data_IF_792186535663
#
_entry.id   IF_792186535663
#
_cell.length_a   1.000
_cell.length_b   1.000
_cell.length_c   1.000
_cell.angle_alpha   90.00
_cell.angle_beta   90.00
_cell.angle_gamma   90.00
#
_symmetry.space_group_name_H-M   'P 1'
#
loop_
_entity.id
_entity.type
_entity.pdbx_description
1 polymer ?
#
# COMPACT_ATOMS: atom_id res chain seq x y z
N UNK A 1 9.19 -18.06 21.08
CA UNK A 1 10.91 -18.39 21.75
C UNK A 1 10.37 -17.94 22.88
N UNK A 2 10.95 -18.91 24.03
CA UNK A 2 10.51 -19.26 25.04
C UNK A 2 11.30 -17.27 25.99
N UNK A 3 10.42 -16.84 26.02
CA UNK A 3 10.84 -15.66 26.71
C UNK A 3 10.59 -16.37 28.63
N UNK A 4 11.75 -15.71 29.00
CA UNK A 4 11.85 -16.38 30.56
C UNK A 4 12.21 -15.29 31.51
N UNK A 5 11.82 -15.24 32.90
CA UNK A 5 12.29 -14.15 33.80
C UNK A 5 13.86 -13.86 33.83
N UNK A 6 14.36 -14.88 33.09
CA UNK A 6 16.31 -13.90 33.13
C UNK A 6 16.56 -13.90 31.53
N UNK A 7 15.31 -13.83 30.99
CA UNK A 7 15.72 -14.03 29.10
C UNK A 7 14.76 -12.68 28.44
N UNK A 8 15.09 -11.14 28.59
CA UNK A 8 14.40 -10.44 27.82
C UNK A 8 13.94 -10.19 27.02
N UNK A 9 12.58 -10.35 26.09
CA UNK A 9 12.43 -9.96 24.53
C UNK A 9 13.66 -8.58 24.32
N UNK A 10 13.63 -8.73 23.34
CA UNK A 10 14.22 -7.84 22.52
C UNK A 10 13.37 -6.59 22.75
N UNK A 11 13.68 -4.86 22.71
CA UNK A 11 13.11 -3.81 22.54
C UNK A 11 12.49 -3.68 21.35
N UNK A 12 12.69 -4.04 20.30
CA UNK A 12 11.84 -4.45 19.06
C UNK A 12 10.61 -5.38 18.76
N UNK A 13 10.32 -5.82 19.70
CA UNK A 13 9.29 -7.16 19.99
C UNK A 13 8.50 -6.50 21.41
N UNK A 14 9.13 -5.75 21.79
CA UNK A 14 8.41 -5.26 23.16
C UNK A 14 7.27 -3.55 22.52
N UNK A 15 8.22 -2.88 22.16
CA UNK A 15 7.55 -2.09 20.90
C UNK A 15 6.66 -2.19 20.06
N UNK A 16 6.75 -3.29 19.66
CA UNK A 16 5.58 -4.10 18.44
C UNK A 16 4.46 -4.46 19.36
N UNK A 17 4.65 -5.23 20.88
CA UNK A 17 3.62 -5.53 21.80
C UNK A 17 2.88 -4.14 22.24
N UNK A 18 3.30 -3.27 22.12
CA UNK A 18 2.55 -2.39 22.34
C UNK A 18 1.79 -1.21 21.47
N UNK A 19 2.30 -1.87 20.11
CA UNK A 19 1.40 -1.25 18.86
C UNK A 19 0.90 -2.22 18.26
N UNK A 20 -0.11 -3.19 19.19
CA UNK A 20 -1.06 -3.91 18.32
C UNK A 20 -0.52 -5.35 18.09
N UNK A 21 0.46 -5.54 17.98
CA UNK A 21 1.14 -6.91 17.77
C UNK A 21 1.78 -7.85 18.72
N UNK A 22 0.78 -8.31 19.64
CA UNK A 22 0.83 -8.48 20.73
C UNK A 22 0.65 -10.25 20.66
N UNK A 23 1.48 -11.17 20.87
CA UNK A 23 1.73 -12.80 21.10
C UNK A 23 1.28 -13.29 22.37
N UNK A 24 0.56 -14.57 22.73
CA UNK A 24 0.18 -15.06 23.95
C UNK A 24 1.39 -15.17 24.28
N UNK A 25 2.56 -15.69 23.99
CA UNK A 25 3.67 -16.38 25.02
C UNK A 25 4.52 -14.37 25.40
N UNK A 26 4.12 -13.48 24.90
CA UNK A 26 4.47 -12.42 25.38
C UNK A 26 3.47 -11.90 26.49
N UNK A 27 2.88 -12.05 26.39
CA UNK A 27 1.72 -11.92 27.15
C UNK A 27 1.79 -12.22 28.28
N UNK A 28 2.04 -13.38 28.74
CA UNK A 28 2.31 -14.14 29.90
C UNK A 28 4.05 -13.77 30.52
N UNK A 29 4.76 -13.60 29.37
CA UNK A 29 6.16 -12.71 29.97
C UNK A 29 5.57 -11.59 30.48
N UNK A 30 4.86 -10.47 30.38
CA UNK A 30 4.34 -9.44 30.83
C UNK A 30 3.78 -10.09 32.16
N UNK A 31 3.31 -10.70 32.18
CA UNK A 31 2.32 -10.99 33.95
C UNK A 31 3.49 -11.30 34.67
N UNK A 32 4.52 -11.86 34.13
CA UNK A 32 5.53 -12.09 35.01
C UNK A 32 6.72 -11.73 35.51
N UNK A 33 6.88 -10.41 34.08
CA UNK A 33 8.33 -9.05 34.24
C UNK A 33 7.63 -8.01 34.44
N UNK A 34 8.18 -7.27 35.83
CA UNK A 34 7.48 -6.47 35.85
C UNK A 34 8.37 -5.16 35.36
N UNK A 35 9.41 -4.96 34.73
CA UNK A 35 10.23 -4.76 33.95
C UNK A 35 10.09 -4.74 32.56
N UNK A 36 9.59 -5.21 31.91
CA UNK A 36 9.33 -6.34 30.72
C UNK A 36 7.76 -4.81 30.25
N UNK A 37 6.98 -5.33 31.89
CA UNK A 37 5.35 -4.54 31.22
C UNK A 37 5.52 -2.65 31.78
N UNK A 38 6.31 -2.37 32.26
CA UNK A 38 6.79 -1.06 32.64
C UNK A 38 6.95 -0.61 31.43
N UNK A 39 7.82 -1.09 30.54
CA UNK A 39 8.73 -0.45 29.54
C UNK A 39 7.03 -0.61 28.45
N UNK A 40 6.27 -1.59 28.30
CA UNK A 40 5.68 -1.51 27.09
C UNK A 40 4.34 -0.51 27.48
N UNK A 41 4.06 -0.45 28.43
CA UNK A 41 2.64 0.54 29.51
C UNK A 41 3.78 2.08 29.02
N UNK A 42 5.09 2.57 29.33
CA UNK A 42 5.56 3.10 28.73
C UNK A 42 4.95 3.95 27.44
N UNK A 43 5.53 2.65 26.40
CA UNK A 43 4.97 3.20 25.23
C UNK A 43 3.88 2.90 24.82
N UNK A 44 2.70 2.68 25.48
CA UNK A 44 1.48 2.94 25.08
C UNK A 44 1.23 4.20 25.92
N UNK A 45 1.62 4.83 27.19
CA UNK A 45 1.26 6.35 27.05
C UNK A 45 1.86 7.37 26.32
N UNK A 46 3.00 6.79 25.73
CA UNK A 46 3.61 8.20 24.76
C UNK A 46 2.75 8.17 23.05
N UNK A 47 2.04 6.44 22.85
CA UNK A 47 1.28 6.51 21.65
C UNK A 47 -0.16 7.21 22.04
N UNK A 48 -0.69 7.06 23.07
CA UNK A 48 -1.58 7.73 23.36
C UNK A 48 -1.13 9.56 23.57
N UNK A 49 -0.03 9.57 23.92
CA UNK A 49 0.12 11.24 24.22
C UNK A 49 0.12 12.15 22.72
N UNK A 50 0.42 10.82 21.88
CA UNK A 50 0.52 11.27 20.74
C UNK A 50 -0.40 11.32 19.74
N UNK A 51 -1.51 10.45 20.06
CA UNK A 51 -2.84 10.15 19.65
C UNK A 51 -3.62 11.44 20.04
N UNK A 52 -3.51 12.12 21.14
CA UNK A 52 -4.31 12.98 21.89
C UNK A 52 -3.76 14.47 21.36
N UNK A 53 -2.34 14.22 20.55
CA UNK A 53 -2.11 16.01 19.83
C UNK A 53 -2.95 15.77 18.59
N UNK A 54 -4.05 16.86 18.84
CA UNK A 54 -5.02 17.69 17.76
C UNK A 54 -4.55 17.25 16.19
N UNK A 55 -4.90 15.98 16.02
CA UNK A 55 -4.51 15.97 14.39
C UNK A 55 -4.36 17.40 13.31
N UNK A 56 -3.57 18.16 13.30
CA UNK A 56 -3.64 18.97 12.36
C UNK A 56 -3.82 18.55 10.81
N UNK A 57 -5.28 19.25 10.51
CA UNK A 57 -6.18 18.65 9.56
C UNK A 57 -4.74 18.99 8.42
N UNK A 58 -4.42 18.63 7.97
CA UNK A 58 -3.82 18.75 6.49
C UNK A 58 -4.30 19.37 5.84
N UNK A 59 -3.39 20.77 5.50
CA UNK A 59 -4.00 21.68 4.63
C UNK A 59 -4.92 21.44 3.39
N UNK A 60 -5.48 22.01 3.18
CA UNK A 60 -6.23 21.08 2.19
C UNK A 60 -5.60 21.20 0.62
N UNK A 61 -4.89 22.02 0.12
CA UNK A 61 -3.93 22.41 -0.73
C UNK A 61 -2.82 21.30 -1.08
N UNK A 62 -2.40 20.79 0.02
CA UNK A 62 -1.84 19.47 -0.22
C UNK A 62 -2.38 18.46 -0.47
N UNK A 63 -3.82 18.27 0.41
CA UNK A 63 -4.21 16.97 -0.54
C UNK A 63 -4.51 17.26 -2.16
N UNK A 64 -5.07 18.52 -2.48
CA UNK A 64 -5.61 18.35 -4.15
C UNK A 64 -3.95 18.45 -4.48
N UNK A 65 -2.89 18.94 -4.34
CA UNK A 65 -1.74 18.48 -4.76
C UNK A 65 -1.29 17.37 -5.01
N UNK A 66 -1.61 16.30 -4.00
CA UNK A 66 -1.32 14.77 -3.97
C UNK A 66 -2.86 14.51 -5.00
N UNK A 67 -3.25 14.54 -4.69
CA UNK A 67 -4.35 14.22 -5.65
C UNK A 67 -4.51 14.62 -7.13
N UNK A 68 -3.59 15.93 -7.60
CA UNK A 68 -3.46 16.23 -8.74
C UNK A 68 -2.25 15.15 -9.76
N UNK A 69 -1.15 15.19 -8.57
CA UNK A 69 -0.34 14.48 -8.70
C UNK A 69 -0.61 12.88 -9.15
N UNK A 70 -1.32 12.13 -8.29
CA UNK A 70 -1.86 10.93 -8.94
C UNK A 70 -2.48 10.72 -9.83
N UNK A 71 -3.43 11.90 -10.24
CA UNK A 71 -4.68 11.84 -11.23
C UNK A 71 -3.54 12.20 -12.70
N UNK A 72 -2.30 12.98 -12.44
CA UNK A 72 -1.59 12.99 -13.93
C UNK A 72 -0.95 11.75 -14.48
N UNK A 73 -0.60 10.25 -13.62
CA UNK A 73 -0.46 9.21 -13.34
C UNK A 73 -1.67 8.80 -14.12
N UNK A 74 -2.56 8.63 -13.95
CA UNK A 74 -3.84 7.96 -14.59
C UNK A 74 -4.19 8.52 -15.90
N UNK A 75 -3.79 9.90 -15.97
CA UNK A 75 -4.81 10.64 -17.21
C UNK A 75 -3.87 9.91 -18.91
N UNK A 76 -3.08 9.45 -18.97
CA UNK A 76 -2.58 9.38 -20.13
C UNK A 76 -3.28 7.64 -20.60
N UNK A 77 -4.54 7.67 -20.93
CA UNK A 77 -4.86 6.57 -22.10
C UNK A 77 -4.48 6.47 -23.09
N UNK A 78 -4.26 7.42 -23.67
CA UNK A 78 -3.19 7.64 -24.75
C UNK A 78 -1.80 6.86 -25.04
N UNK A 79 -1.09 7.33 -24.12
CA UNK A 79 0.36 7.12 -23.67
C UNK A 79 0.14 5.60 -23.14
N UNK A 80 -0.31 5.06 -22.34
CA UNK A 80 -0.63 3.89 -22.20
C UNK A 80 -1.35 2.81 -23.74
N UNK A 81 -1.83 3.43 -24.32
CA UNK A 81 -2.03 2.97 -25.51
C UNK A 81 -1.17 2.50 -26.54
N UNK A 82 -0.07 3.94 -26.91
CA UNK A 82 1.21 3.65 -27.73
C UNK A 82 1.83 2.82 -27.10
N UNK A 83 2.40 2.71 -25.56
CA UNK A 83 2.94 1.51 -24.91
C UNK A 83 2.46 0.34 -24.79
N UNK A 84 1.37 -0.20 -24.95
CA UNK A 84 0.86 -1.14 -24.67
C UNK A 84 0.99 -1.57 -26.67
N UNK A 85 1.02 -0.99 -27.99
CA UNK A 85 0.53 -1.35 -29.32
C UNK A 85 2.50 -1.68 -29.40
N UNK A 86 3.69 -1.00 -29.02
CA UNK A 86 4.84 -1.37 -29.07
C UNK A 86 5.26 -2.42 -28.30
N UNK A 87 4.21 -3.44 -27.16
CA UNK A 87 4.63 -3.95 -26.92
C UNK A 87 3.94 -5.59 -27.08
N UNK A 88 3.34 -5.73 -28.60
CA UNK A 88 2.66 -6.55 -28.62
C UNK A 88 2.61 -6.18 -30.47
N UNK A 89 3.49 -5.88 -31.18
CA UNK A 89 3.60 -5.38 -32.06
C UNK A 89 2.49 -5.94 -33.73
N UNK A 90 2.78 -7.54 -33.30
CA UNK A 90 2.19 -8.65 -34.25
C UNK A 90 0.60 -8.64 -34.04
N UNK A 91 0.23 -8.87 -32.71
CA UNK A 91 -1.09 -9.08 -32.67
C UNK A 91 -1.68 -7.55 -33.66
N UNK A 92 -1.15 -6.16 -33.01
CA UNK A 92 -2.14 -5.03 -34.26
C UNK A 92 -1.78 -5.02 -35.43
N UNK A 93 -0.44 -5.80 -35.96
CA UNK A 93 -0.37 -5.99 -37.38
C UNK A 93 -1.64 -6.82 -38.08
N UNK A 94 -2.08 -8.23 -37.20
CA UNK A 94 -3.29 -8.95 -37.58
C UNK A 94 -4.19 -8.08 -37.82
N UNK A 95 -4.41 -7.51 -36.24
CA UNK A 95 -5.72 -6.44 -36.27
C UNK A 95 -6.23 -5.92 -37.45
N UNK A 96 -5.02 -5.01 -37.92
CA UNK A 96 -5.02 -3.80 -39.02
C UNK A 96 -5.46 -4.53 -40.26
N UNK A 97 -4.43 -6.03 -40.77
CA UNK A 97 -4.86 -6.33 -41.78
C UNK A 97 -6.50 -6.96 -41.93
N UNK A 98 -6.77 -7.67 -41.54
CA UNK A 98 -8.27 -8.29 -41.27
C UNK A 98 -8.93 -7.19 -41.22
N UNK A 99 -9.14 -6.02 -40.51
CA UNK A 99 -9.66 -4.73 -40.96
C UNK A 99 -9.73 -4.16 -42.12
N UNK A 100 -8.84 -4.04 -42.96
CA UNK A 100 -8.73 -3.50 -44.16
C UNK A 100 -9.78 -4.40 -45.32
N UNK A 101 -9.64 -6.13 -44.94
CA UNK A 101 -10.14 -7.27 -45.46
C UNK A 101 -11.60 -6.72 -45.33
N UNK A 102 -11.96 -6.38 -44.05
CA UNK A 102 -13.78 -6.61 -43.80
C UNK A 102 -14.12 -5.43 -44.99
N UNK A 103 -12.82 -4.23 -44.31
CA UNK A 103 -13.52 -3.00 -44.94
C UNK A 103 -13.99 -3.08 -46.61
N UNK A 104 -13.21 -3.55 -47.52
CA UNK A 104 -12.93 -4.03 -47.93
C UNK A 104 -13.96 -5.30 -49.07
N UNK A 105 -14.50 -6.35 -48.14
CA UNK A 105 -15.81 -7.11 -48.54
C UNK A 105 -17.13 -6.20 -47.98
N UNK A 106 -17.08 -5.51 -47.48
CA UNK A 106 -18.13 -4.43 -47.40
C UNK A 106 -18.16 -3.73 -48.17
N UNK A 107 -17.02 -2.95 -48.79
CA UNK A 107 -17.38 -2.00 -50.08
C UNK A 107 -17.93 -2.94 -51.60
N UNK A 108 -17.26 -4.02 -51.63
CA UNK A 108 -17.39 -5.08 -52.48
C UNK A 108 -19.24 -5.09 -52.59
N UNK A 109 -19.32 -5.88 -51.15
CA UNK A 109 -20.71 -6.39 -51.16
C UNK A 109 -22.28 -4.71 -51.24
N UNK A 110 -21.41 -3.76 -51.10
CA UNK A 110 -21.99 -2.14 -51.35
C UNK A 110 -22.04 -1.90 -52.59
N UNK A 111 -21.35 -2.61 -53.33
CA UNK A 111 -21.41 -1.97 -54.66
C UNK A 111 -22.20 -2.86 -55.66
#
# INVERSE_FOLDING_TARGET
MNYTADCHPSEEILTGCALDNADDELLIHLEECSQCSEFVEDIRNICHEIADLEEQQIPQHLHDKIMAIVSQKKGSKVINFIQNWYRNPFFYGIMTVLFVIIVYVIFIFLL
#
